data_IF_324356872492
#
_entry.id   IF_324356872492
#
_cell.length_a   1.000
_cell.length_b   1.000
_cell.length_c   1.000
_cell.angle_alpha   90.00
_cell.angle_beta   90.00
_cell.angle_gamma   90.00
#
_symmetry.space_group_name_H-M   'P 1'
#
loop_
_entity.id
_entity.type
_entity.pdbx_description
1 polymer ?
#
# COMPACT_ATOMS: atom_id res chain seq x y z
N UNK A 1 6.57 -9.35 -7.43
CA UNK A 1 6.46 -8.37 -8.12
C UNK A 1 5.62 -8.55 -9.13
N UNK A 2 4.48 -7.50 -9.48
CA UNK A 2 3.23 -7.74 -10.44
C UNK A 2 3.23 -6.44 -11.66
N UNK A 3 2.47 -7.22 -12.76
CA UNK A 3 2.57 -6.30 -13.72
C UNK A 3 1.02 -5.37 -14.10
N UNK A 4 0.73 -4.17 -14.23
CA UNK A 4 -0.42 -3.57 -14.34
C UNK A 4 -0.61 -2.77 -15.24
N UNK A 5 -1.70 -2.55 -15.72
CA UNK A 5 -1.97 -1.05 -16.49
C UNK A 5 -3.00 -0.37 -15.87
N UNK A 6 -2.57 0.76 -15.91
CA UNK A 6 -4.13 2.12 -15.52
C UNK A 6 -4.00 3.08 -16.40
N UNK A 7 -5.30 3.96 -16.57
CA UNK A 7 -4.61 5.34 -16.99
C UNK A 7 -3.96 6.02 -16.33
N UNK A 8 -4.64 5.75 -14.73
CA UNK A 8 -3.90 6.91 -14.00
C UNK A 8 -2.29 6.54 -14.02
N UNK A 9 -1.50 5.75 -14.57
CA UNK A 9 0.03 5.30 -14.46
C UNK A 9 0.60 6.74 -15.21
N UNK A 10 1.89 7.01 -14.83
CA UNK A 10 2.51 8.21 -15.70
C UNK A 10 3.23 7.25 -17.19
N UNK A 11 2.68 7.70 -17.75
CA UNK A 11 3.02 7.02 -19.46
C UNK A 11 3.72 8.60 -20.29
N UNK A 12 4.26 7.98 -20.82
CA UNK A 12 4.82 9.16 -21.69
C UNK A 12 3.96 9.77 -22.56
N UNK A 13 3.94 10.72 -23.04
CA UNK A 13 3.23 11.82 -24.02
C UNK A 13 2.84 11.01 -24.95
N UNK A 14 4.25 11.17 -25.96
CA UNK A 14 3.87 9.76 -27.18
C UNK A 14 3.14 8.75 -27.32
N UNK A 15 3.62 8.16 -25.65
CA UNK A 15 2.88 6.78 -25.78
C UNK A 15 1.29 6.51 -25.86
N UNK A 16 1.10 7.78 -24.87
CA UNK A 16 -0.39 7.86 -25.01
C UNK A 16 -1.34 8.44 -26.40
N UNK A 17 -0.55 9.44 -26.75
CA UNK A 17 -1.12 9.50 -28.55
C UNK A 17 -0.93 8.19 -29.56
N UNK A 18 0.17 7.75 -29.13
CA UNK A 18 -0.13 6.58 -29.73
C UNK A 18 -0.87 5.31 -29.64
N UNK A 19 -1.78 5.52 -28.42
CA UNK A 19 -2.67 4.34 -28.28
C UNK A 19 -4.30 4.94 -28.96
N UNK A 20 -3.95 6.50 -28.48
CA UNK A 20 -5.24 7.49 -29.05
C UNK A 20 -5.04 7.32 -30.62
N UNK A 21 -4.54 7.43 -31.06
CA UNK A 21 -3.96 6.89 -32.87
C UNK A 21 -4.55 5.98 -33.43
N UNK A 22 -3.80 4.56 -32.23
CA UNK A 22 -4.13 3.32 -32.80
C UNK A 22 -5.87 3.06 -32.83
N UNK A 23 -6.59 3.75 -31.77
CA UNK A 23 -7.99 3.38 -31.72
C UNK A 23 -8.76 4.08 -32.21
N UNK A 24 -8.30 5.76 -32.43
CA UNK A 24 -8.87 6.76 -33.85
C UNK A 24 -9.22 6.02 -35.30
N UNK A 25 -7.90 5.40 -35.41
CA UNK A 25 -7.62 4.44 -36.97
C UNK A 25 -8.53 3.23 -36.76
N UNK A 26 -8.55 2.43 -36.00
CA UNK A 26 -9.11 1.60 -35.73
C UNK A 26 -11.03 1.64 -35.87
N UNK A 27 -11.49 2.94 -34.88
CA UNK A 27 -12.77 3.60 -34.96
C UNK A 27 -12.80 3.66 -36.32
N UNK A 28 -12.30 4.81 -37.51
CA UNK A 28 -12.19 4.98 -38.51
C UNK A 28 -12.63 3.63 -39.72
N UNK A 29 -11.42 2.76 -39.30
CA UNK A 29 -11.68 1.34 -39.89
C UNK A 29 -12.44 0.63 -40.11
N UNK A 30 -13.31 0.53 -38.88
CA UNK A 30 -14.49 0.06 -38.25
C UNK A 30 -15.52 0.17 -39.13
N UNK A 31 -15.38 1.77 -38.69
CA UNK A 31 -16.86 2.80 -39.67
C UNK A 31 -16.99 2.39 -41.22
N UNK A 32 -16.10 2.47 -41.91
CA UNK A 32 -15.64 2.28 -43.18
C UNK A 32 -15.99 0.69 -44.15
N UNK A 33 -15.37 0.02 -43.10
CA UNK A 33 -15.12 -1.27 -43.33
C UNK A 33 -15.99 -2.43 -42.79
N UNK A 34 -17.26 -1.97 -41.91
CA UNK A 34 -18.40 -3.06 -41.31
C UNK A 34 -17.57 -3.97 -40.52
N UNK A 35 -16.80 -2.82 -39.36
CA UNK A 35 -16.44 -3.89 -38.29
C UNK A 35 -15.19 -3.94 -38.18
N UNK A 36 -13.90 -3.99 -39.86
CA UNK A 36 -12.64 -4.49 -39.75
C UNK A 36 -12.11 -3.55 -38.73
N UNK A 37 -11.16 -4.24 -38.30
CA UNK A 37 -10.02 -3.43 -37.47
C UNK A 37 -8.27 -3.76 -38.05
N UNK A 38 -7.53 -3.10 -37.86
CA UNK A 38 -6.26 -2.77 -38.46
C UNK A 38 -4.86 -3.25 -37.20
N UNK A 39 -5.32 -2.52 -35.97
CA UNK A 39 -4.72 -2.64 -34.64
C UNK A 39 -5.45 -3.74 -34.10
N UNK A 40 -5.20 -4.68 -33.40
CA UNK A 40 -5.82 -5.23 -31.76
C UNK A 40 -5.80 -4.14 -31.02
N UNK A 41 -7.12 -4.10 -29.93
CA UNK A 41 -7.16 -3.62 -29.16
C UNK A 41 -6.40 -4.46 -28.10
N UNK A 42 -5.02 -3.43 -27.94
CA UNK A 42 -4.08 -3.75 -26.98
C UNK A 42 -4.56 -2.48 -25.95
N UNK A 43 -4.70 -2.66 -24.60
CA UNK A 43 -4.17 -1.91 -23.58
C UNK A 43 -3.22 -0.77 -23.23
N UNK A 44 -3.24 -0.14 -22.20
CA UNK A 44 -2.08 0.63 -21.66
C UNK A 44 -0.75 -0.52 -22.01
N UNK A 45 0.54 -0.14 -22.03
CA UNK A 45 1.61 -1.35 -21.45
C UNK A 45 1.63 -1.57 -20.05
N UNK A 46 1.46 -2.72 -19.55
CA UNK A 46 1.77 -2.95 -17.98
C UNK A 46 3.45 -2.58 -17.83
N UNK A 47 3.09 -1.83 -16.52
CA UNK A 47 4.38 -1.62 -15.86
C UNK A 47 4.82 -2.53 -14.89
N UNK A 48 5.76 -3.03 -14.68
CA UNK A 48 6.11 -3.69 -13.41
C UNK A 48 6.14 -2.59 -12.14
N UNK A 49 5.99 -3.53 -11.15
CA UNK A 49 6.35 -2.81 -9.54
C UNK A 49 5.72 -3.83 -8.34
N UNK A 50 6.40 -2.98 -7.53
CA UNK A 50 5.90 -3.82 -5.65
C UNK A 50 4.19 -3.69 -6.00
N UNK A 51 3.08 -4.35 -5.18
CA UNK A 51 2.20 -4.32 -4.85
C UNK A 51 2.00 -4.91 -3.53
N UNK A 52 1.99 -4.26 -2.43
CA UNK A 52 1.52 -3.69 -1.38
C UNK A 52 0.40 -4.24 -1.23
N UNK A 53 -0.05 -5.34 0.02
CA UNK A 53 -1.56 -5.32 0.54
C UNK A 53 -1.64 -4.13 1.61
N UNK A 54 -2.38 -3.53 1.35
CA UNK A 54 -3.61 -2.35 2.11
C UNK A 54 -3.94 -2.87 3.63
N UNK A 55 -3.75 -2.33 4.18
CA UNK A 55 -4.01 -3.09 5.92
C UNK A 55 -4.91 -1.61 6.80
N UNK A 56 -5.39 -2.36 7.17
CA UNK A 56 -6.39 -0.61 8.11
C UNK A 56 -6.70 -0.95 9.38
N UNK A 57 -7.07 0.28 9.83
CA UNK A 57 -7.19 0.47 11.29
C UNK A 57 -5.59 0.81 11.74
N UNK A 58 -4.57 0.46 11.16
CA UNK A 58 -3.75 1.00 11.25
C UNK A 58 -2.91 2.78 11.38
N UNK A 59 -2.24 3.04 11.92
CA UNK A 59 -1.92 4.50 12.66
C UNK A 59 -0.34 5.13 12.44
N UNK A 60 0.32 6.16 12.28
CA UNK A 60 1.45 6.14 11.77
C UNK A 60 2.47 6.02 13.41
N UNK A 61 3.84 5.41 13.56
CA UNK A 61 4.01 5.27 14.93
C UNK A 61 4.05 6.68 15.74
N UNK A 62 4.68 8.12 14.80
CA UNK A 62 4.53 9.10 15.88
C UNK A 62 3.43 9.12 16.10
N UNK A 63 2.16 9.58 16.09
CA UNK A 63 1.14 8.94 16.27
C UNK A 63 0.65 8.30 17.63
N UNK A 64 1.35 7.24 17.50
CA UNK A 64 0.85 6.10 18.81
C UNK A 64 2.23 6.55 19.63
N UNK A 65 3.14 6.80 19.44
CA UNK A 65 4.14 7.21 20.37
C UNK A 65 3.78 8.48 21.66
N UNK A 66 3.35 9.21 20.91
CA UNK A 66 3.02 10.56 21.49
C UNK A 66 2.20 9.87 22.34
N UNK A 67 0.77 9.28 22.06
CA UNK A 67 0.06 8.48 22.94
C UNK A 67 0.65 7.89 24.47
N UNK A 68 1.05 7.01 23.77
CA UNK A 68 1.55 6.38 25.33
C UNK A 68 2.55 6.81 26.05
N UNK A 69 3.61 8.24 25.34
CA UNK A 69 4.33 9.28 26.45
C UNK A 69 3.17 9.80 27.39
N UNK A 70 1.89 9.94 27.06
CA UNK A 70 0.93 10.89 27.77
C UNK A 70 0.56 9.98 28.71
N UNK A 71 0.07 8.26 28.17
CA UNK A 71 -0.77 7.14 28.89
C UNK A 71 0.00 6.25 28.32
N UNK A 72 0.48 5.84 29.59
CA UNK A 72 1.33 4.47 29.42
C UNK A 72 0.57 3.11 29.26
N UNK A 73 1.15 2.28 28.51
CA UNK A 73 0.38 1.01 28.29
C UNK A 73 0.34 0.25 29.33
N UNK A 74 -0.71 -0.70 29.22
CA UNK A 74 -0.89 -2.06 30.33
C UNK A 74 0.42 -2.80 30.18
N UNK A 75 1.34 -3.45 31.13
CA UNK A 75 2.34 -4.38 31.00
C UNK A 75 2.17 -5.34 30.13
N UNK A 76 0.94 -6.29 29.71
CA UNK A 76 0.85 -6.92 29.27
C UNK A 76 1.08 -6.34 27.27
N UNK A 77 0.77 -5.09 27.24
CA UNK A 77 0.32 -4.28 26.03
C UNK A 77 2.13 -3.98 25.83
N UNK A 78 2.24 -3.31 26.87
CA UNK A 78 3.72 -2.78 26.60
C UNK A 78 4.62 -4.21 26.37
N UNK A 79 4.62 -5.54 26.48
CA UNK A 79 5.45 -6.69 26.20
C UNK A 79 4.76 -7.08 24.75
N UNK A 80 3.88 -6.82 24.38
CA UNK A 80 3.32 -6.96 22.85
C UNK A 80 3.68 -6.34 21.77
N UNK A 81 3.85 -4.93 22.12
CA UNK A 81 4.20 -3.86 21.68
C UNK A 81 5.63 -3.78 21.43
N UNK A 82 6.64 -4.35 22.56
CA UNK A 82 7.85 -4.39 22.63
C UNK A 82 8.66 -5.78 21.15
N UNK A 83 7.91 -6.74 21.51
CA UNK A 83 8.00 -8.11 20.72
C UNK A 83 8.03 -7.60 19.27
N UNK A 84 7.08 -7.12 18.88
CA UNK A 84 6.70 -6.63 17.34
C UNK A 84 7.60 -5.50 16.74
N UNK A 85 8.08 -4.21 18.01
CA UNK A 85 8.69 -3.65 17.78
C UNK A 85 10.68 -4.25 17.23
N UNK A 86 11.10 -5.89 18.36
CA UNK A 86 12.47 -5.60 17.77
C UNK A 86 11.87 -6.86 16.51
N UNK A 87 10.94 -7.25 15.99
CA UNK A 87 10.88 -7.92 14.94
C UNK A 87 11.17 -6.74 13.69
N UNK A 88 10.08 -5.63 14.04
CA UNK A 88 11.26 -4.39 13.07
C UNK A 88 12.26 -4.05 13.16
N UNK A 89 12.97 -4.10 14.35
CA UNK A 89 14.61 -3.67 13.99
C UNK A 89 15.14 -4.57 13.71
N UNK A 90 15.20 -5.88 14.13
CA UNK A 90 15.43 -7.27 13.50
C UNK A 90 15.68 -6.75 11.81
N UNK A 91 14.63 -6.89 11.48
CA UNK A 91 14.03 -6.77 10.00
C UNK A 91 15.03 -5.67 9.61
N UNK A 92 14.57 -4.30 9.64
CA UNK A 92 15.55 -3.00 8.83
C UNK A 92 17.00 -3.16 9.02
N UNK A 93 17.47 -4.05 9.93
CA UNK A 93 18.85 -4.01 10.61
C UNK A 93 19.73 -4.70 9.52
N UNK A 94 18.54 -5.79 9.05
CA UNK A 94 19.20 -6.80 8.29
C UNK A 94 19.23 -6.95 7.03
N UNK A 95 18.12 -5.68 6.88
CA UNK A 95 17.68 -5.43 4.75
C UNK A 95 18.99 -3.98 4.74
N UNK A 96 19.03 -3.43 6.13
CA UNK A 96 20.03 -2.13 6.38
C UNK A 96 19.45 -0.97 5.52
N UNK A 97 17.87 -0.86 6.21
CA UNK A 97 17.05 -0.11 5.33
C UNK A 97 17.06 1.36 6.11
N UNK A 98 17.92 1.73 4.90
CA UNK A 98 18.38 3.62 5.54
C UNK A 98 17.41 4.75 5.07
N UNK A 99 16.10 4.53 5.47
CA UNK A 99 14.84 5.52 5.10
C UNK A 99 13.61 5.02 6.27
N UNK A 100 14.23 4.55 7.47
CA UNK A 100 13.45 4.21 8.49
C UNK A 100 13.22 5.18 9.47
N UNK A 101 12.14 6.10 9.54
CA UNK A 101 11.45 7.10 9.99
C UNK A 101 10.26 6.59 11.11
N UNK A 102 9.35 7.23 12.00
CA UNK A 102 8.70 7.19 13.13
C UNK A 102 7.58 7.16 11.82
N UNK A 103 7.51 7.86 11.05
CA UNK A 103 6.00 7.93 9.94
C UNK A 103 5.94 7.26 8.80
N UNK A 104 6.98 5.82 8.94
CA UNK A 104 7.22 5.00 7.91
C UNK A 104 6.58 3.61 8.48
N UNK A 105 6.38 3.76 9.65
CA UNK A 105 5.94 2.19 10.01
C UNK A 105 4.49 2.67 10.78
N UNK A 106 3.59 1.59 10.66
CA UNK A 106 2.61 1.84 11.43
C UNK A 106 2.27 1.03 12.70
N UNK A 107 1.16 1.47 13.39
CA UNK A 107 0.70 0.52 14.65
C UNK A 107 -0.72 0.44 14.62
N UNK A 108 -1.14 -0.39 14.57
CA UNK A 108 -2.73 -0.50 15.32
C UNK A 108 -2.69 -1.12 16.68
N UNK A 109 -3.41 -0.27 17.36
CA UNK A 109 -3.74 -0.26 18.79
C UNK A 109 -5.09 0.21 18.87
N UNK A 110 -6.08 -0.86 19.46
CA UNK A 110 -7.09 -0.82 19.63
C UNK A 110 -7.48 -0.60 21.33
N UNK A 111 -7.63 0.66 21.61
CA UNK A 111 -8.03 0.73 22.95
C UNK A 111 -9.77 0.37 22.77
N UNK A 112 -9.89 -0.66 24.02
CA UNK A 112 -11.09 -1.19 23.84
C UNK A 112 -11.73 0.10 25.19
N UNK A 113 -12.83 0.48 24.92
CA UNK A 113 -13.28 1.34 25.89
C UNK A 113 -14.12 0.67 27.10
N UNK A 114 -14.74 -0.10 26.64
CA UNK A 114 -16.04 -1.23 27.45
C UNK A 114 -15.28 -2.21 28.04
N UNK A 115 -15.41 -2.16 29.25
CA UNK A 115 -14.96 -3.15 30.58
C UNK A 115 -15.62 -4.79 29.86
N UNK A 116 -15.99 -5.05 28.79
CA UNK A 116 -16.63 -6.49 28.44
C UNK A 116 -15.59 -7.14 27.91
N UNK A 117 -15.08 -6.19 27.10
CA UNK A 117 -14.15 -7.15 25.92
C UNK A 117 -12.95 -6.99 26.34
N UNK A 118 -12.01 -6.81 27.28
CA UNK A 118 -10.54 -6.54 28.14
C UNK A 118 -10.02 -7.70 27.81
N UNK A 119 -10.64 -9.57 28.33
CA UNK A 119 -10.16 -10.30 28.04
C UNK A 119 -9.51 -10.78 27.21
N UNK A 120 -9.84 -10.28 25.67
CA UNK A 120 -9.93 -11.04 24.34
C UNK A 120 -9.27 -9.92 23.07
N UNK A 121 -9.22 -8.29 23.36
CA UNK A 121 -8.46 -8.07 22.17
C UNK A 121 -7.33 -6.62 22.58
N UNK A 122 -6.48 -7.08 23.24
CA UNK A 122 -5.61 -6.29 23.47
C UNK A 122 -4.42 -6.78 22.90
N UNK A 123 -4.46 -6.39 21.28
CA UNK A 123 -3.55 -6.89 20.42
C UNK A 123 -2.82 -5.56 19.86
N UNK A 124 -2.12 -5.29 19.68
CA UNK A 124 -0.76 -4.44 19.06
C UNK A 124 0.17 -5.13 17.82
N UNK A 125 -0.32 -4.35 16.81
CA UNK A 125 0.35 -4.66 15.69
C UNK A 125 1.26 -3.72 14.89
N UNK A 126 2.19 -4.07 14.64
CA UNK A 126 3.22 -2.95 14.32
C UNK A 126 3.72 -3.58 12.72
N UNK A 127 3.43 -2.96 11.68
CA UNK A 127 3.53 -3.28 10.37
C UNK A 127 4.82 -1.82 9.55
N UNK A 128 5.11 -2.49 8.78
CA UNK A 128 6.21 -1.70 7.73
C UNK A 128 5.56 -1.40 6.38
N UNK A 129 5.77 -0.14 6.08
CA UNK A 129 5.16 0.26 4.73
C UNK A 129 6.70 0.13 3.58
N UNK A 130 6.64 -0.10 2.60
CA UNK A 130 6.85 -0.59 1.51
C UNK A 130 6.82 -0.21 0.52
#
# INVERSE_FOLDING_TARGET
VVRLAADSFNYPAYKRRWMTAKREINERVSAQFHGRRVFQPQGLPTKIGSFQLFVEGYKDADTFLRQIDREPLIEDVSQQFQRQFERLVVLDYIIRNTDRNNSNWLVKYNRLDNERDKLSGLQVQVKHEY
#
